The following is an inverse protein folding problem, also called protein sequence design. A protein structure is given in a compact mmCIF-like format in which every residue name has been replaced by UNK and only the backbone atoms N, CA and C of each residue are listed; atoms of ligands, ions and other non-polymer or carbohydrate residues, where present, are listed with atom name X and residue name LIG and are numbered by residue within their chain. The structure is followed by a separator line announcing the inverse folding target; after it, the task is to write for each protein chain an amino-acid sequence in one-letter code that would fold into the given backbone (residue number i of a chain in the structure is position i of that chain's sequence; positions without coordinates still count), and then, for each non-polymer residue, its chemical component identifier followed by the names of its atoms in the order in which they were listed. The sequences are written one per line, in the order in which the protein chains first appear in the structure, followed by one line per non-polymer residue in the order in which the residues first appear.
data_IF_145548207325
#
_entry.id   IF_145548207325
#
_cell.length_a   1.000
_cell.length_b   1.000
_cell.length_c   1.000
_cell.angle_alpha   90.00
_cell.angle_beta   90.00
_cell.angle_gamma   90.00
#
_symmetry.space_group_name_H-M   'P 1'
#
loop_
_entity.id
_entity.type
_entity.pdbx_description
1 polymer ?
#
# COMPACT_ATOMS: atom_id res chain seq x y z
N UNK A 1 3.19 28.90 6.35
CA UNK A 1 3.52 26.85 5.34
C UNK A 1 2.43 26.63 5.49
N UNK A 2 1.47 26.21 4.95
CA UNK A 2 0.31 24.81 5.39
C UNK A 2 0.64 23.58 5.76
N UNK A 3 1.11 23.45 6.70
CA UNK A 3 1.17 22.06 7.28
C UNK A 3 0.67 20.82 6.71
N UNK A 4 -0.71 20.76 7.26
CA UNK A 4 -1.60 19.57 6.45
C UNK A 4 -1.48 19.27 5.14
N UNK A 5 -1.14 20.14 4.37
CA UNK A 5 -0.99 19.75 2.96
C UNK A 5 0.20 18.68 3.02
N UNK A 6 1.10 19.47 3.10
CA UNK A 6 2.69 18.82 2.59
C UNK A 6 2.64 17.21 3.39
N UNK A 7 1.96 17.54 4.87
CA UNK A 7 2.15 15.69 5.20
C UNK A 7 0.89 14.74 4.53
N UNK A 8 0.16 15.05 4.18
CA UNK A 8 -0.92 14.57 3.48
C UNK A 8 -0.53 13.86 1.67
N UNK A 9 0.51 14.93 1.10
CA UNK A 9 1.61 14.72 -0.10
C UNK A 9 2.83 13.15 0.37
N UNK A 10 3.39 13.90 1.39
CA UNK A 10 4.02 12.99 1.67
C UNK A 10 3.65 11.50 2.24
N UNK A 11 2.76 11.55 2.47
CA UNK A 11 2.17 9.99 3.12
C UNK A 11 1.95 9.43 1.33
N UNK A 12 0.69 10.30 0.69
CA UNK A 12 0.79 9.89 -0.71
C UNK A 12 1.63 9.33 -1.41
N UNK A 13 2.88 10.26 -1.73
CA UNK A 13 4.14 9.97 -2.07
C UNK A 13 4.47 8.47 -1.15
N UNK A 14 4.98 8.01 -0.48
CA UNK A 14 4.95 6.67 0.53
C UNK A 14 4.26 5.65 -0.07
N UNK A 15 3.44 5.75 0.14
CA UNK A 15 1.78 4.83 -0.34
C UNK A 15 2.11 4.76 -1.46
N UNK A 16 2.21 5.60 -2.67
CA UNK A 16 2.61 5.07 -3.87
C UNK A 16 3.99 4.46 -4.28
N UNK A 17 5.13 4.65 -3.62
CA UNK A 17 6.06 4.06 -3.72
C UNK A 17 6.20 2.71 -3.14
N UNK A 18 5.39 2.49 -1.81
CA UNK A 18 5.23 1.26 -1.37
C UNK A 18 4.62 0.24 -2.29
N UNK A 19 3.44 0.93 -2.53
CA UNK A 19 2.69 0.05 -3.64
C UNK A 19 3.48 -0.20 -5.07
N UNK A 20 3.76 0.48 -5.69
CA UNK A 20 4.60 0.41 -7.28
C UNK A 20 5.71 -0.35 -6.70
N UNK A 21 6.17 -0.55 -5.58
CA UNK A 21 7.35 -1.40 -5.08
C UNK A 21 7.12 -2.87 -5.01
N UNK A 22 5.93 -2.91 -3.96
CA UNK A 22 5.66 -4.13 -3.83
C UNK A 22 4.50 -5.26 -4.39
N UNK A 23 3.57 -3.69 -5.42
CA UNK A 23 2.71 -4.06 -6.55
C UNK A 23 3.13 -4.65 -7.61
N UNK A 24 4.34 -4.24 -8.25
CA UNK A 24 5.05 -4.28 -9.55
C UNK A 24 5.94 -5.30 -9.04
N UNK A 25 6.48 -5.93 -7.67
CA UNK A 25 7.29 -7.06 -7.55
C UNK A 25 6.70 -8.39 -7.58
N UNK A 26 5.69 -8.35 -6.88
CA UNK A 26 4.49 -9.45 -6.12
C UNK A 26 3.50 -9.44 -7.69
N UNK A 27 3.09 -8.39 -8.49
CA UNK A 27 2.55 -9.15 -9.55
C UNK A 27 3.37 -9.60 -10.55
N UNK A 28 4.51 -9.20 -10.78
CA UNK A 28 5.91 -9.84 -11.24
C UNK A 28 5.80 -11.54 -11.12
N UNK A 29 6.08 -11.97 -9.74
CA UNK A 29 6.37 -13.15 -8.98
C UNK A 29 4.74 -14.04 -9.41
N UNK A 30 3.93 -13.42 -9.43
CA UNK A 30 3.43 -13.96 -9.49
C UNK A 30 2.58 -15.00 -11.38
N UNK A 31 3.09 -13.80 -11.90
CA UNK A 31 2.99 -14.20 -13.28
C UNK A 31 3.84 -14.71 -14.01
N UNK A 32 4.96 -15.16 -13.23
CA UNK A 32 6.28 -15.96 -13.55
C UNK A 32 5.83 -16.93 -12.78
N UNK A 33 5.27 -17.31 -11.81
CA UNK A 33 5.61 -18.80 -11.11
C UNK A 33 4.20 -19.56 -11.20
N UNK A 34 2.69 -19.21 -12.07
CA UNK A 34 1.24 -19.57 -12.01
C UNK A 34 0.91 -19.78 -12.86
N UNK A 35 0.37 -20.87 -13.51
CA UNK A 35 -0.31 -20.61 -14.48
C UNK A 35 -1.76 -20.99 -14.75
N UNK A 36 -2.91 -20.78 -14.37
CA UNK A 36 -4.22 -20.77 -14.12
C UNK A 36 -5.38 -20.49 -12.80
N UNK A 37 -5.60 -21.21 -12.06
CA UNK A 37 -7.03 -20.22 -11.31
C UNK A 37 -6.27 -19.64 -9.74
N UNK A 38 -4.74 -20.08 -10.01
CA UNK A 38 -4.27 -20.31 -8.54
C UNK A 38 -3.10 -18.84 -8.85
N UNK A 39 -3.14 -18.15 -10.29
CA UNK A 39 -3.10 -16.53 -10.86
C UNK A 39 -3.71 -15.49 -9.67
N UNK A 40 -5.07 -16.40 -10.33
CA UNK A 40 -6.38 -15.59 -9.81
C UNK A 40 -6.22 -15.30 -8.31
N UNK A 41 -6.94 -16.68 -7.99
CA UNK A 41 -6.57 -16.52 -6.25
C UNK A 41 -5.42 -15.47 -5.58
N UNK A 42 -4.01 -15.80 -6.52
CA UNK A 42 -2.51 -15.10 -5.68
C UNK A 42 -3.08 -13.46 -6.11
N UNK A 43 -3.30 -13.00 -7.03
CA UNK A 43 -3.65 -11.61 -7.29
C UNK A 43 -4.61 -11.04 -6.58
N UNK A 44 -5.62 -11.90 -6.00
CA UNK A 44 -6.64 -11.28 -5.42
C UNK A 44 -5.97 -11.24 -4.25
N UNK A 45 -5.36 -12.49 -3.41
CA UNK A 45 -4.60 -12.23 -2.17
C UNK A 45 -3.49 -11.08 -1.76
N UNK A 46 -2.80 -10.63 -2.58
CA UNK A 46 -2.00 -9.48 -2.96
C UNK A 46 -2.55 -8.38 -3.09
N UNK A 47 -3.65 -8.29 -3.55
CA UNK A 47 -4.70 -6.92 -3.66
C UNK A 47 -5.32 -6.85 -2.13
N UNK A 48 -5.59 -7.93 -1.39
CA UNK A 48 -6.16 -7.52 0.01
C UNK A 48 -5.09 -7.68 0.80
N UNK A 49 -4.40 -7.96 0.65
CA UNK A 49 -2.79 -7.70 1.65
C UNK A 49 -1.95 -6.42 1.44
N UNK A 50 -2.11 -5.75 -0.18
CA UNK A 50 -1.95 -4.37 -0.38
C UNK A 50 -3.17 -3.63 0.46
N UNK A 51 -4.23 -3.67 0.58
CA UNK A 51 -5.67 -2.82 0.88
C UNK A 51 -5.14 -2.99 2.39
N UNK A 52 -4.68 -3.91 3.69
CA UNK A 52 -4.56 -4.48 4.47
C UNK A 52 -3.28 -3.12 5.23
N UNK A 53 -2.23 -2.91 4.44
CA UNK A 53 -1.03 -2.54 4.00
C UNK A 53 -1.81 -0.58 4.07
N UNK A 54 -2.43 -0.84 3.17
CA UNK A 54 -2.72 0.89 3.16
C UNK A 54 -3.91 1.53 4.54
N UNK A 55 -4.66 0.49 5.02
CA UNK A 55 -5.34 1.00 6.30
C UNK A 55 -4.61 1.31 7.52
N UNK A 56 -3.04 -0.35 7.44
CA UNK A 56 -2.16 0.05 8.82
C UNK A 56 -1.62 1.32 8.62
N UNK A 57 -1.10 2.07 7.28
CA UNK A 57 -0.70 3.27 7.34
C UNK A 57 -1.33 4.16 7.34
N UNK A 58 -2.49 4.16 7.07
CA UNK A 58 -3.76 5.01 7.36
C UNK A 58 -3.87 5.66 8.77
N UNK A 59 -3.56 4.07 9.50
CA UNK A 59 -3.70 4.30 10.86
C UNK A 59 -2.62 4.70 11.61
N UNK A 60 -1.37 4.40 11.29
CA UNK A 60 -0.24 5.12 11.76
C UNK A 60 -0.06 6.64 11.71
N UNK A 61 -0.47 6.94 10.82
CA UNK A 61 -0.50 8.51 10.74
C UNK A 61 -2.21 8.97 10.99
N UNK A 62 -3.07 8.57 11.15
CA UNK A 62 -3.80 9.49 12.36
C UNK A 62 -3.75 9.23 13.37
N UNK A 63 -3.22 8.52 14.34
CA UNK A 63 -2.55 8.39 15.83
C UNK A 63 -1.42 9.01 15.65
N UNK A 64 -0.51 9.66 14.90
CA UNK A 64 0.52 10.99 14.87
C UNK A 64 -0.20 12.26 15.01
N UNK A 65 -1.23 12.07 14.16
CA UNK A 65 -2.21 13.48 14.07
C UNK A 65 -2.85 13.86 15.49
N UNK A 66 -3.51 12.46 16.29
CA UNK A 66 -4.08 13.05 17.40
C UNK A 66 -3.23 12.73 18.71
N UNK A 67 -2.13 12.53 18.92
CA UNK A 67 -0.95 12.28 19.41
C UNK A 67 -0.42 13.91 19.08
N UNK A 68 -0.42 14.38 18.30
CA UNK A 68 0.13 16.05 17.98
C UNK A 68 -0.64 17.30 18.73
N UNK A 69 -1.85 17.08 18.78
CA UNK A 69 -2.99 18.16 18.99
C UNK A 69 -3.34 18.24 20.43
#
# INVERSE_FOLDING_TARGET
MNVPTDRLLIMLVVATGLAVLVGGWAGGLVRAEATGSEELALRVGIGAVFFVVLLGVWHVFKNIDEEAS
#
